data_IF_712511993110
#
_entry.id   IF_712511993110
#
_cell.length_a   1.000
_cell.length_b   1.000
_cell.length_c   1.000
_cell.angle_alpha   90.00
_cell.angle_beta   90.00
_cell.angle_gamma   90.00
#
_symmetry.space_group_name_H-M   'P 1'
#
loop_
_entity.id
_entity.type
_entity.pdbx_description
1 polymer ?
#
# COMPACT_ATOMS: atom_id res chain seq x y z
N UNK A 1 -35.81 -63.33 -50.74
CA UNK A 1 -37.45 -64.02 -50.15
C UNK A 1 -38.14 -62.90 -50.45
N UNK A 2 -39.43 -62.54 -51.73
CA UNK A 2 -40.38 -61.96 -51.31
C UNK A 2 -40.04 -60.36 -51.06
N UNK A 3 -39.96 -59.20 -51.71
CA UNK A 3 -41.01 -58.92 -52.82
C UNK A 3 -42.11 -58.28 -51.92
N UNK A 4 -42.60 -56.91 -52.31
CA UNK A 4 -43.07 -55.79 -53.46
C UNK A 4 -43.51 -54.68 -52.79
N UNK A 5 -42.73 -53.15 -53.62
CA UNK A 5 -44.14 -52.83 -53.72
C UNK A 5 -44.51 -51.16 -52.92
N UNK A 6 -44.63 -50.39 -53.05
CA UNK A 6 -44.93 -49.33 -54.47
C UNK A 6 -44.58 -47.62 -53.73
N UNK A 7 -43.79 -46.97 -54.57
CA UNK A 7 -44.21 -46.33 -55.10
C UNK A 7 -45.22 -45.12 -54.75
N UNK A 8 -44.70 -43.83 -55.01
CA UNK A 8 -45.35 -42.20 -55.70
C UNK A 8 -44.69 -41.17 -54.91
N UNK A 9 -43.63 -40.41 -55.28
CA UNK A 9 -43.24 -39.09 -56.34
C UNK A 9 -44.32 -38.05 -55.93
N UNK A 10 -43.89 -36.94 -55.76
CA UNK A 10 -43.16 -36.38 -56.81
C UNK A 10 -43.19 -34.35 -55.99
N UNK A 11 -41.90 -33.95 -55.94
CA UNK A 11 -41.69 -32.66 -56.39
C UNK A 11 -40.58 -32.32 -56.23
N UNK A 12 -38.83 -32.21 -56.59
CA UNK A 12 -38.92 -31.30 -57.69
C UNK A 12 -38.60 -29.73 -57.13
N UNK A 13 -37.41 -29.62 -56.92
CA UNK A 13 -36.33 -29.07 -57.12
C UNK A 13 -36.57 -27.45 -57.76
N UNK A 14 -35.95 -26.52 -57.68
CA UNK A 14 -34.26 -26.14 -57.66
C UNK A 14 -34.00 -24.97 -56.88
N UNK A 15 -32.49 -24.89 -56.71
CA UNK A 15 -31.73 -23.68 -57.61
C UNK A 15 -30.60 -22.93 -56.58
N UNK A 16 -29.49 -22.48 -56.70
CA UNK A 16 -28.95 -22.52 -57.50
C UNK A 16 -27.48 -21.84 -57.23
N UNK A 17 -26.33 -21.78 -57.65
CA UNK A 17 -25.31 -20.82 -57.63
C UNK A 17 -24.65 -20.97 -55.97
N UNK A 18 -23.43 -20.76 -56.31
CA UNK A 18 -22.00 -20.92 -57.03
C UNK A 18 -20.93 -19.49 -56.90
N UNK A 19 -19.61 -20.29 -56.14
CA UNK A 19 -18.49 -19.58 -56.47
C UNK A 19 -18.09 -18.54 -55.43
N UNK A 20 -16.56 -19.32 -55.21
CA UNK A 20 -15.76 -18.25 -54.37
C UNK A 20 -15.88 -17.03 -54.48
N UNK A 21 -15.41 -15.95 -53.13
CA UNK A 21 -14.07 -15.21 -53.60
C UNK A 21 -13.72 -14.39 -52.22
N UNK A 22 -12.50 -14.47 -51.67
CA UNK A 22 -12.13 -13.90 -50.64
C UNK A 22 -12.78 -12.11 -49.71
N UNK A 23 -12.88 -12.76 -48.21
CA UNK A 23 -12.88 -11.44 -47.43
C UNK A 23 -12.17 -11.49 -46.28
N UNK A 24 -10.96 -11.22 -45.86
CA UNK A 24 -10.96 -10.07 -44.89
C UNK A 24 -11.78 -9.72 -43.81
N UNK A 25 -11.56 -10.38 -42.36
CA UNK A 25 -12.42 -10.29 -41.65
C UNK A 25 -11.45 -10.30 -40.28
N UNK A 26 -10.61 -9.71 -39.58
CA UNK A 26 -9.67 -10.30 -38.63
C UNK A 26 -10.39 -10.47 -37.54
N UNK A 27 -9.20 -11.73 -37.70
CA UNK A 27 -10.03 -12.34 -35.91
C UNK A 27 -8.73 -11.02 -34.58
N UNK A 28 -10.29 -10.23 -34.48
CA UNK A 28 -9.95 -9.93 -33.08
C UNK A 28 -9.74 -11.25 -32.35
N UNK A 29 -8.42 -10.88 -31.98
CA UNK A 29 -7.60 -11.43 -30.65
C UNK A 29 -8.24 -11.18 -29.65
N UNK A 30 -9.41 -11.70 -29.14
CA UNK A 30 -9.69 -11.76 -27.28
C UNK A 30 -8.17 -11.28 -26.71
N UNK A 31 -7.87 -10.67 -26.56
CA UNK A 31 -7.18 -10.65 -25.02
C UNK A 31 -7.45 -11.31 -23.98
N UNK A 32 -7.66 -12.05 -23.90
CA UNK A 32 -8.52 -13.31 -22.64
C UNK A 32 -7.76 -13.18 -21.65
N UNK A 33 -7.32 -11.83 -21.18
CA UNK A 33 -7.00 -11.68 -19.77
C UNK A 33 -7.27 -12.04 -18.81
N UNK A 34 -6.33 -13.47 -18.51
CA UNK A 34 -7.16 -14.77 -17.50
C UNK A 34 -6.25 -14.47 -16.49
N UNK A 35 -7.18 -14.04 -14.89
CA UNK A 35 -7.25 -13.77 -13.79
C UNK A 35 -6.02 -15.33 -13.74
N UNK A 36 -5.28 -15.39 -12.70
CA UNK A 36 -4.92 -16.54 -11.82
C UNK A 36 -5.76 -16.58 -11.24
N UNK A 37 -6.14 -18.25 -10.54
CA UNK A 37 -6.87 -18.72 -9.80
C UNK A 37 -6.22 -19.13 -7.94
N UNK A 38 -7.03 -18.10 -7.33
CA UNK A 38 -6.59 -18.46 -6.00
C UNK A 38 -7.65 -19.06 -5.62
N UNK A 39 -7.39 -20.19 -4.43
CA UNK A 39 -7.87 -20.87 -3.43
C UNK A 39 -9.23 -19.56 -2.95
N UNK A 40 -10.25 -20.24 -2.84
CA UNK A 40 -11.22 -19.29 -1.90
C UNK A 40 -10.78 -19.60 -0.32
N UNK A 41 -11.00 -18.15 0.03
CA UNK A 41 -10.34 -18.04 1.42
C UNK A 41 -11.72 -17.93 2.55
N UNK A 42 -11.77 -18.35 4.16
CA UNK A 42 -12.78 -17.75 4.53
C UNK A 42 -13.00 -16.46 4.94
N UNK A 43 -13.77 -16.34 5.89
CA UNK A 43 -14.24 -15.05 5.80
C UNK A 43 -13.48 -14.43 6.69
N UNK A 44 -12.60 -12.82 7.01
CA UNK A 44 -11.45 -12.66 7.35
C UNK A 44 -12.05 -11.04 8.19
N UNK A 45 -10.80 -10.31 8.21
CA UNK A 45 -10.74 -8.97 8.36
C UNK A 45 -10.63 -7.85 7.91
N UNK A 46 -10.71 -6.65 8.03
CA UNK A 46 -10.58 -5.70 7.71
C UNK A 46 -9.66 -4.94 9.03
N UNK A 47 -8.83 -4.27 9.31
CA UNK A 47 -8.00 -3.76 9.96
C UNK A 47 -7.65 -1.90 9.66
N UNK A 48 -8.28 -1.16 10.54
CA UNK A 48 -7.36 0.44 9.97
C UNK A 48 -7.28 1.08 11.46
N UNK A 49 -6.69 1.84 11.71
CA UNK A 49 -6.03 2.67 13.07
C UNK A 49 -6.20 3.77 12.78
N UNK A 50 -7.34 4.27 13.86
CA UNK A 50 -8.12 5.91 14.08
C UNK A 50 -6.79 7.16 13.88
N UNK A 51 -5.28 6.65 14.84
CA UNK A 51 -4.08 7.61 14.77
C UNK A 51 -4.55 8.73 15.79
N UNK A 52 -5.53 8.73 16.68
CA UNK A 52 -6.17 9.88 17.59
C UNK A 52 -5.29 9.57 18.84
N UNK A 53 -5.00 10.59 19.60
CA UNK A 53 -4.24 10.40 20.76
C UNK A 53 -4.71 9.34 22.28
N UNK A 54 -5.78 8.87 21.47
CA UNK A 54 -6.36 7.58 22.37
C UNK A 54 -6.30 6.79 20.62
N UNK A 55 -5.47 6.00 20.49
CA UNK A 55 -5.08 5.72 19.42
C UNK A 55 -5.87 4.16 19.27
N UNK A 56 -6.38 3.98 18.36
CA UNK A 56 -7.69 2.89 18.25
C UNK A 56 -7.33 1.68 16.97
N UNK A 57 -7.73 0.06 17.37
CA UNK A 57 -8.07 -0.28 16.16
C UNK A 57 -9.30 -0.69 15.77
N UNK A 58 -10.05 -0.20 14.52
CA UNK A 58 -11.10 -0.16 14.09
C UNK A 58 -11.08 -1.13 12.97
N UNK A 59 -12.21 -2.42 13.52
CA UNK A 59 -12.54 -3.79 12.79
C UNK A 59 -13.47 -4.14 12.04
N UNK A 60 -13.44 -4.84 10.80
CA UNK A 60 -14.66 -4.74 10.24
C UNK A 60 -14.70 -6.25 9.22
N UNK A 61 -15.13 -7.25 10.03
CA UNK A 61 -15.47 -8.43 9.28
C UNK A 61 -15.88 -8.15 8.08
N UNK A 62 -14.82 -8.89 7.55
CA UNK A 62 -14.70 -9.04 5.73
C UNK A 62 -15.41 -10.61 4.77
N UNK A 63 -16.44 -10.21 3.74
CA UNK A 63 -17.35 -11.37 3.02
C UNK A 63 -16.12 -11.57 2.42
N UNK A 64 -15.95 -12.99 1.95
CA UNK A 64 -15.05 -13.29 1.12
C UNK A 64 -15.79 -13.36 -0.26
N UNK A 65 -16.67 -13.64 -0.45
CA UNK A 65 -17.70 -13.49 -1.63
C UNK A 65 -17.98 -12.69 -2.57
N UNK A 66 -18.76 -11.39 -1.70
CA UNK A 66 -18.91 -10.25 -1.95
C UNK A 66 -17.62 -8.98 -1.76
N UNK A 67 -16.64 -9.37 -0.62
CA UNK A 67 -15.52 -8.27 -0.47
C UNK A 67 -16.23 -7.35 0.63
N UNK A 68 -17.58 -7.68 0.86
CA UNK A 68 -18.19 -6.36 1.67
C UNK A 68 -17.98 -6.53 3.62
N UNK A 69 -18.09 -5.36 3.64
CA UNK A 69 -17.32 -4.94 5.36
C UNK A 69 -18.68 -4.46 6.01
N UNK A 70 -18.42 -5.21 7.45
CA UNK A 70 -19.23 -4.89 8.67
C UNK A 70 -18.44 -4.87 9.39
N UNK A 71 -18.99 -3.22 10.20
CA UNK A 71 -18.16 -2.93 11.67
C UNK A 71 -18.02 -3.61 12.83
N UNK A 72 -17.07 -4.35 13.61
CA UNK A 72 -17.44 -4.89 14.77
C UNK A 72 -16.98 -4.23 16.23
N UNK A 73 -15.90 -3.33 15.92
CA UNK A 73 -15.80 -2.88 17.10
C UNK A 73 -14.47 -1.74 17.16
N UNK A 74 -13.97 -1.20 18.00
CA UNK A 74 -12.92 -0.51 18.12
C UNK A 74 -11.95 -1.76 19.31
N UNK A 75 -11.00 -1.13 19.42
CA UNK A 75 -9.94 -1.85 20.22
C UNK A 75 -8.85 -0.89 20.66
N UNK A 76 -8.65 -0.81 21.62
CA UNK A 76 -7.51 0.76 21.78
C UNK A 76 -5.88 0.20 21.81
N UNK A 77 -5.19 0.52 21.50
CA UNK A 77 -3.72 -0.02 20.91
C UNK A 77 -2.86 0.36 22.30
N UNK A 78 -3.51 1.03 23.48
CA UNK A 78 -2.55 1.53 24.50
C UNK A 78 -1.85 2.50 24.11
N UNK A 79 -1.94 2.96 22.79
CA UNK A 79 -0.31 4.00 22.17
C UNK A 79 -1.33 5.47 22.14
N UNK A 80 -0.46 6.24 21.29
CA UNK A 80 -0.44 7.61 21.04
C UNK A 80 -0.48 7.14 19.01
N UNK A 81 -1.12 8.03 18.67
CA UNK A 81 -1.19 8.49 16.91
C UNK A 81 -0.28 9.84 17.10
N UNK A 82 0.53 9.79 15.56
CA UNK A 82 1.00 11.22 15.52
C UNK A 82 0.54 11.41 14.02
N UNK A 83 1.03 12.89 14.08
CA UNK A 83 1.18 13.75 12.70
C UNK A 83 2.38 14.17 12.83
N UNK A 84 2.72 14.23 11.38
CA UNK A 84 3.93 14.49 10.70
C UNK A 84 3.85 16.30 10.50
N UNK A 85 5.03 16.53 10.32
CA UNK A 85 5.39 18.36 10.69
C UNK A 85 4.88 18.88 9.26
N UNK A 86 4.82 19.59 8.71
CA UNK A 86 4.07 20.01 7.34
C UNK A 86 5.73 20.80 6.67
N UNK A 87 6.04 20.14 5.56
CA UNK A 87 7.22 20.74 4.56
C UNK A 87 6.29 21.20 3.76
N UNK A 88 6.50 22.33 2.79
CA UNK A 88 5.68 22.88 1.59
C UNK A 88 5.32 22.09 0.23
N UNK A 89 4.27 21.22 0.77
CA UNK A 89 3.42 20.62 -0.66
C UNK A 89 2.56 20.97 -0.45
N UNK A 90 2.20 21.68 -2.33
CA UNK A 90 0.69 22.27 -2.74
C UNK A 90 -0.34 21.28 -2.39
N UNK A 91 -0.35 20.11 -2.33
CA UNK A 91 -1.15 18.99 -1.95
C UNK A 91 -1.63 18.80 -0.66
N UNK A 92 -3.04 18.48 -0.15
CA UNK A 92 -3.64 18.18 0.84
C UNK A 92 -3.01 16.92 1.16
N UNK A 93 -2.25 17.27 2.22
CA UNK A 93 -1.14 16.00 3.08
C UNK A 93 -2.35 15.57 4.45
N UNK A 94 -3.31 15.29 4.32
CA UNK A 94 -4.29 14.87 5.59
C UNK A 94 -3.77 13.37 5.37
N UNK A 95 -2.28 13.36 5.29
CA UNK A 95 -1.46 11.62 5.36
C UNK A 95 -0.84 12.05 6.92
N UNK A 96 -1.48 11.31 8.17
CA UNK A 96 -0.62 12.10 8.79
C UNK A 96 0.69 11.31 9.07
N UNK A 97 1.00 9.84 8.62
CA UNK A 97 2.14 9.50 8.80
C UNK A 97 3.31 9.45 7.45
N UNK A 98 2.64 9.78 6.32
CA UNK A 98 3.59 9.88 5.09
C UNK A 98 4.16 8.48 4.56
N UNK A 99 3.14 7.63 5.09
CA UNK A 99 3.79 6.12 4.89
C UNK A 99 3.02 4.95 4.64
N UNK A 100 3.48 4.14 4.41
CA UNK A 100 2.53 2.66 4.28
C UNK A 100 3.01 1.54 5.16
N UNK A 101 2.12 1.08 5.28
CA UNK A 101 2.04 -0.51 6.48
C UNK A 101 2.77 0.18 8.14
N UNK A 102 1.94 1.25 8.49
CA UNK A 102 1.84 1.78 9.63
C UNK A 102 1.08 0.89 10.68
N UNK A 103 -0.22 -0.20 10.08
CA UNK A 103 -0.38 -1.56 10.70
C UNK A 103 -0.56 -2.53 9.62
N UNK A 104 -0.01 -3.71 10.14
CA UNK A 104 0.06 -4.96 9.52
C UNK A 104 -0.59 -6.32 10.42
N UNK A 105 -0.57 -7.29 9.32
CA UNK A 105 -0.98 -8.82 9.60
C UNK A 105 -0.09 -9.19 9.57
N UNK A 106 0.63 -9.99 10.79
CA UNK A 106 1.87 -10.99 10.97
C UNK A 106 1.24 -12.39 11.41
N UNK A 107 1.26 -13.28 10.68
CA UNK A 107 0.33 -14.88 10.36
C UNK A 107 -0.80 -14.02 11.36
N UNK A 108 -1.35 -14.73 12.78
CA UNK A 108 -2.60 -14.73 13.73
C UNK A 108 -2.40 -13.28 14.02
N UNK A 109 -1.39 -12.70 14.33
CA UNK A 109 -0.97 -11.01 14.82
C UNK A 109 -1.25 -10.35 13.95
N UNK A 110 -1.92 -9.08 15.05
CA UNK A 110 -1.91 -7.55 14.11
C UNK A 110 -1.42 -6.85 15.28
N UNK A 111 -0.21 -5.80 14.16
CA UNK A 111 0.89 -5.21 14.41
C UNK A 111 0.64 -3.69 14.23
N UNK A 112 0.62 -2.74 15.27
CA UNK A 112 0.25 -1.42 15.27
C UNK A 112 1.39 -0.33 15.33
N UNK A 113 1.57 0.67 14.74
CA UNK A 113 2.72 1.54 15.10
C UNK A 113 2.26 2.45 15.47
N UNK A 114 2.10 2.90 17.00
CA UNK A 114 1.86 4.43 17.80
C UNK A 114 2.88 5.76 17.80
N UNK A 115 2.88 6.07 16.14
CA UNK A 115 3.99 7.41 16.29
C UNK A 115 3.95 8.24 17.40
N UNK A 116 3.05 8.37 18.34
CA UNK A 116 2.91 9.48 19.00
C UNK A 116 3.72 8.89 20.40
N UNK A 117 3.46 8.01 20.14
CA UNK A 117 4.10 6.91 21.97
C UNK A 117 5.03 6.53 21.56
N UNK A 118 5.41 6.36 20.50
CA UNK A 118 7.28 5.82 19.95
C UNK A 118 7.09 3.88 20.37
N UNK A 119 6.32 3.36 20.04
CA UNK A 119 5.50 2.35 20.46
C UNK A 119 5.35 1.46 19.70
N UNK A 120 5.17 0.00 19.69
CA UNK A 120 4.39 -1.04 18.55
C UNK A 120 3.03 -1.90 19.69
N UNK A 121 1.93 -1.74 19.32
CA UNK A 121 0.97 -2.24 19.75
C UNK A 121 0.96 -3.68 19.08
N UNK A 122 0.53 -4.66 19.84
CA UNK A 122 0.56 -6.15 19.19
C UNK A 122 -0.61 -6.92 19.61
N UNK A 123 -1.79 -7.79 18.57
CA UNK A 123 -2.63 -8.08 19.16
C UNK A 123 -2.80 -9.50 18.45
N UNK A 124 -3.14 -10.54 19.35
CA UNK A 124 -3.89 -11.85 18.55
C UNK A 124 -5.22 -11.50 17.92
N UNK A 125 -5.40 -11.96 16.79
CA UNK A 125 -6.32 -12.00 16.04
C UNK A 125 -7.15 -13.54 16.46
N UNK A 126 -8.39 -12.96 16.67
CA UNK A 126 -9.22 -14.82 17.44
C UNK A 126 -9.91 -15.07 16.16
N UNK A 127 -10.79 -14.14 15.68
CA UNK A 127 -11.61 -14.47 14.66
C UNK A 127 -12.42 -12.93 13.89
N UNK A 128 -12.89 -13.22 12.91
CA UNK A 128 -13.31 -12.52 11.95
C UNK A 128 -14.07 -10.85 12.89
N UNK A 129 -14.20 -11.07 14.18
CA UNK A 129 -14.89 -10.05 14.87
C UNK A 129 -14.26 -9.76 16.06
N UNK A 130 -13.12 -10.42 16.56
CA UNK A 130 -12.54 -9.99 17.35
C UNK A 130 -11.36 -9.95 17.56
N UNK A 131 -10.71 -9.15 18.14
CA UNK A 131 -9.19 -9.17 18.52
C UNK A 131 -8.52 -9.11 20.25
N UNK A 132 -7.70 -9.79 20.56
CA UNK A 132 -6.89 -9.46 21.93
C UNK A 132 -5.96 -8.65 21.94
N UNK A 133 -5.59 -7.80 22.75
CA UNK A 133 -4.50 -6.85 23.04
C UNK A 133 -3.04 -7.78 23.72
N UNK A 134 -2.38 -8.26 23.37
CA UNK A 134 -1.17 -8.66 24.03
C UNK A 134 -0.37 -8.07 24.49
N UNK A 135 0.64 -7.04 24.03
CA UNK A 135 1.35 -6.14 24.68
C UNK A 135 1.72 -5.04 24.02
N UNK A 136 2.52 -4.25 24.22
CA UNK A 136 2.67 -2.93 24.15
C UNK A 136 4.32 -2.54 24.41
N UNK A 137 5.27 -2.47 22.83
CA UNK A 137 6.74 -2.39 23.52
C UNK A 137 7.26 -1.20 22.62
N UNK A 138 8.47 -0.56 23.32
CA UNK A 138 9.40 0.60 22.40
C UNK A 138 9.31 0.00 20.98
N UNK A 139 9.37 0.77 20.33
CA UNK A 139 9.27 0.96 18.90
C UNK A 139 11.04 0.52 18.06
N UNK A 140 12.15 1.10 19.56
CA UNK A 140 13.01 1.15 19.07
C UNK A 140 13.72 2.35 18.47
N UNK A 141 12.99 3.92 18.49
CA UNK A 141 13.23 4.56 17.85
C UNK A 141 12.10 5.68 18.18
N UNK A 142 12.21 6.74 17.32
CA UNK A 142 11.08 7.93 17.55
C UNK A 142 10.45 7.88 16.16
N UNK A 143 9.04 7.86 16.41
CA UNK A 143 7.80 8.20 15.63
C UNK A 143 7.89 6.96 14.37
N UNK A 144 7.42 5.28 15.19
CA UNK A 144 7.43 4.33 14.01
C UNK A 144 6.24 4.65 13.12
N UNK A 145 6.68 4.29 12.02
CA UNK A 145 5.55 5.03 10.61
C UNK A 145 5.10 3.59 9.66
N UNK A 146 6.39 2.73 9.75
CA UNK A 146 5.50 1.34 8.88
C UNK A 146 6.79 0.40 9.76
N UNK A 147 6.06 -0.92 9.62
CA UNK A 147 6.53 -1.85 10.02
C UNK A 147 6.53 -3.25 8.63
N UNK A 148 7.14 -4.34 8.67
CA UNK A 148 7.23 -5.45 7.80
C UNK A 148 7.41 -6.55 8.42
N UNK A 149 7.08 -7.62 8.57
CA UNK A 149 7.43 -8.93 8.99
C UNK A 149 7.36 -9.93 7.67
N UNK A 150 8.40 -11.05 7.75
CA UNK A 150 8.53 -12.00 7.07
C UNK A 150 9.19 -13.03 8.06
N UNK A 151 8.64 -14.65 8.28
CA UNK A 151 8.80 -15.70 8.94
C UNK A 151 9.28 -15.57 10.34
N UNK A 152 8.68 -15.09 10.92
CA UNK A 152 9.06 -14.56 12.31
C UNK A 152 9.80 -13.45 12.62
N UNK A 153 10.78 -12.85 12.02
CA UNK A 153 11.01 -11.54 12.15
C UNK A 153 10.20 -10.25 11.62
N UNK A 154 10.10 -9.29 12.75
CA UNK A 154 9.59 -7.91 12.19
C UNK A 154 10.02 -6.54 12.85
N UNK A 155 10.53 -5.63 11.31
CA UNK A 155 11.11 -5.07 11.76
C UNK A 155 9.97 -3.46 11.52
N UNK A 156 10.57 -2.82 12.47
CA UNK A 156 9.90 -1.57 12.81
C UNK A 156 11.15 -0.40 11.90
N UNK A 157 10.07 0.86 11.53
CA UNK A 157 10.60 1.83 10.33
C UNK A 157 10.37 2.94 11.39
N UNK A 158 11.25 3.76 12.30
CA UNK A 158 11.07 4.87 13.15
C UNK A 158 11.24 6.00 12.00
N UNK A 159 10.57 7.49 11.71
CA UNK A 159 10.74 8.21 11.15
C UNK A 159 11.80 9.40 11.37
N UNK A 160 12.19 8.76 12.98
CA UNK A 160 12.98 9.92 14.09
C UNK A 160 12.09 11.37 14.37
N UNK A 161 13.05 12.20 14.51
CA UNK A 161 12.21 13.62 15.24
C UNK A 161 13.72 14.80 14.54
N UNK A 162 12.87 15.92 14.50
CA UNK A 162 13.80 16.88 13.70
C UNK A 162 14.12 17.52 15.21
N UNK A 163 15.58 18.35 14.78
CA UNK A 163 16.19 18.72 16.20
C UNK A 163 17.45 18.86 16.13
N UNK A 164 18.09 20.10 16.94
CA UNK A 164 19.54 19.91 17.09
C UNK A 164 19.88 19.12 17.91
N UNK A 165 20.02 17.53 17.64
CA UNK A 165 19.90 17.07 18.65
C UNK A 165 20.52 15.26 18.30
N UNK A 166 20.20 14.90 17.13
CA UNK A 166 20.39 13.91 16.43
C UNK A 166 19.64 12.80 16.82
N UNK A 167 17.97 12.36 16.95
CA UNK A 167 17.51 11.60 16.99
C UNK A 167 17.08 10.45 15.08
N UNK A 168 18.07 10.97 14.49
CA UNK A 168 17.49 10.23 13.22
C UNK A 168 16.84 9.15 13.33
N UNK A 169 15.67 8.54 11.84
CA UNK A 169 15.26 7.81 11.57
C UNK A 169 16.15 6.95 12.10
N UNK A 170 15.67 5.25 12.33
CA UNK A 170 16.00 4.37 12.71
C UNK A 170 15.03 2.89 12.02
N UNK A 171 16.12 1.91 12.03
CA UNK A 171 15.28 0.55 11.81
C UNK A 171 15.30 -0.09 13.20
N UNK A 172 14.71 -1.10 13.71
CA UNK A 172 14.29 -2.18 14.79
C UNK A 172 13.79 -3.09 14.32
N UNK A 173 14.89 -4.60 14.75
CA UNK A 173 14.70 -5.63 14.55
C UNK A 173 13.67 -6.56 15.55
N UNK A 174 12.61 -7.62 15.46
CA UNK A 174 12.18 -7.88 16.70
C UNK A 174 11.89 -9.36 16.11
N UNK A 175 11.93 -10.36 17.40
CA UNK A 175 11.35 -12.11 17.03
C UNK A 175 10.38 -11.39 17.34
N UNK A 176 9.02 -12.36 16.42
CA UNK A 176 8.07 -12.51 16.84
C UNK A 176 7.68 -13.73 17.16
N UNK A 177 7.50 -13.66 18.87
CA UNK A 177 7.68 -15.23 19.44
C UNK A 177 6.64 -16.13 19.06
N UNK A 178 6.43 -17.51 19.17
CA UNK A 178 5.79 -18.43 18.47
C UNK A 178 4.41 -18.57 19.05
N UNK A 179 3.34 -18.05 18.05
CA UNK A 179 2.06 -17.75 18.65
C UNK A 179 1.63 -16.71 19.59
N UNK A 180 2.63 -16.82 20.45
CA UNK A 180 2.05 -15.49 21.59
C UNK A 180 1.87 -14.04 21.20
N UNK A 181 2.07 -13.97 19.87
CA UNK A 181 2.22 -12.06 19.18
C UNK A 181 2.85 -11.00 20.09
N UNK A 182 4.29 -11.89 20.78
CA UNK A 182 4.91 -11.32 21.45
C UNK A 182 6.37 -10.81 20.54
N UNK A 183 7.06 -9.84 20.87
CA UNK A 183 7.57 -8.61 19.91
C UNK A 183 9.10 -8.84 21.16
N UNK A 184 9.97 -9.26 20.38
CA UNK A 184 11.50 -9.52 21.64
C UNK A 184 12.33 -8.81 20.41
N UNK A 185 13.12 -7.69 20.95
CA UNK A 185 13.80 -6.65 20.10
C UNK A 185 14.89 -7.95 19.84
N UNK A 186 15.41 -7.44 18.56
CA UNK A 186 16.95 -7.86 18.31
C UNK A 186 17.84 -6.86 18.08
N UNK A 187 18.86 -7.14 19.12
CA UNK A 187 19.97 -5.85 19.12
C UNK A 187 19.72 -4.38 19.35
N UNK A 188 20.36 -3.98 18.93
CA UNK A 188 19.95 -2.33 19.18
C UNK A 188 19.53 -2.11 17.60
N UNK A 189 18.68 -1.21 17.78
CA UNK A 189 18.40 0.00 16.71
C UNK A 189 19.60 0.24 15.90
N UNK A 190 18.96 0.86 14.22
CA UNK A 190 20.04 0.89 13.61
C UNK A 190 19.61 2.57 12.94
N UNK A 191 20.94 3.50 13.01
CA UNK A 191 20.04 4.62 12.52
C UNK A 191 20.32 4.80 11.24
N UNK A 192 19.50 5.35 10.55
CA UNK A 192 19.24 5.46 9.15
C UNK A 192 20.28 6.86 8.56
N UNK A 193 20.79 7.55 9.16
CA UNK A 193 21.98 8.70 9.17
C UNK A 193 21.16 10.19 8.48
N UNK A 194 20.25 10.32 8.88
CA UNK A 194 19.41 11.36 8.01
C UNK A 194 19.81 12.62 8.78
N UNK A 195 20.28 13.50 8.47
CA UNK A 195 19.78 14.78 9.36
C UNK A 195 18.91 15.57 8.61
N UNK A 196 17.82 16.49 9.54
CA UNK A 196 16.90 17.33 9.52
C UNK A 196 16.99 18.44 9.86
N UNK A 197 18.18 19.41 9.00
CA UNK A 197 18.70 20.77 9.23
C UNK A 197 17.77 22.02 9.89
N UNK A 198 16.10 21.41 10.31
CA UNK A 198 15.37 22.01 10.43
C UNK A 198 14.69 22.04 12.04
N UNK A 199 15.38 22.33 12.90
CA UNK A 199 15.41 22.93 14.25
C UNK A 199 14.48 21.72 15.57
N UNK A 200 14.33 22.48 16.52
CA UNK A 200 13.40 21.22 17.26
C UNK A 200 12.33 21.24 16.84
N UNK A 201 11.83 20.03 16.58
CA UNK A 201 10.48 19.75 15.93
C UNK A 201 9.76 18.18 17.01
N UNK A 202 8.65 18.63 17.43
CA UNK A 202 8.46 17.20 18.35
C UNK A 202 7.71 15.96 17.28
N UNK A 203 8.18 16.35 15.86
CA UNK A 203 7.21 15.95 14.80
C UNK A 203 8.19 15.55 13.62
N UNK A 204 8.52 14.52 12.64
CA UNK A 204 9.31 14.53 11.59
C UNK A 204 8.71 15.36 10.06
N UNK A 205 9.46 16.00 10.11
CA UNK A 205 8.93 16.54 8.23
C UNK A 205 8.52 15.82 7.09
N UNK A 206 7.71 15.65 6.92
CA UNK A 206 7.21 15.04 5.75
C UNK A 206 8.47 14.98 4.46
N UNK A 207 8.95 15.56 4.13
CA UNK A 207 9.58 15.48 2.77
C UNK A 207 11.10 15.02 3.32
N UNK A 208 11.27 14.41 4.34
CA UNK A 208 12.45 14.07 4.99
C UNK A 208 12.48 12.85 5.64
N UNK A 209 11.32 12.18 5.93
CA UNK A 209 10.81 11.15 6.78
C UNK A 209 10.95 9.82 5.49
N UNK A 210 11.37 8.64 6.44
CA UNK A 210 10.78 7.33 5.43
C UNK A 210 9.56 7.17 5.15
N UNK A 211 9.14 6.33 3.99
CA UNK A 211 8.01 6.40 3.44
C UNK A 211 7.68 5.09 4.18
N UNK A 212 8.43 3.49 3.75
CA UNK A 212 8.01 2.28 4.02
C UNK A 212 9.35 1.53 4.13
N UNK A 213 8.79 0.83 5.24
CA UNK A 213 10.25 -0.56 5.23
C UNK A 213 9.55 -2.36 4.39
N UNK A 214 10.15 -3.02 3.75
CA UNK A 214 9.64 -4.31 3.62
C UNK A 214 10.81 -4.98 3.09
N UNK A 215 10.41 -6.26 2.61
CA UNK A 215 11.43 -7.07 2.85
C UNK A 215 11.70 -7.76 1.03
N UNK A 216 13.07 -7.58 0.49
CA UNK A 216 12.85 -7.80 -0.85
C UNK A 216 13.01 -9.33 -0.96
N UNK A 217 12.47 -9.96 -2.68
CA UNK A 217 12.74 -11.81 -2.31
C UNK A 217 13.40 -12.12 -1.85
N UNK A 218 14.45 -11.54 -1.56
CA UNK A 218 15.94 -12.69 -1.26
C UNK A 218 16.19 -12.29 0.52
N UNK A 219 14.98 -11.35 0.94
CA UNK A 219 14.69 -11.55 2.12
C UNK A 219 16.14 -10.65 2.96
N UNK A 220 16.36 -9.55 2.34
CA UNK A 220 17.05 -8.61 2.44
C UNK A 220 16.05 -7.35 3.23
N UNK A 221 16.46 -6.80 4.48
CA UNK A 221 15.19 -5.42 3.99
C UNK A 221 15.81 -4.06 3.28
N UNK A 222 14.63 -3.80 2.88
CA UNK A 222 14.81 -2.61 1.83
C UNK A 222 13.53 -1.47 2.59
N UNK A 223 14.02 -0.22 2.31
CA UNK A 223 13.09 1.02 2.54
C UNK A 223 13.35 2.02 1.80
N UNK A 224 12.14 3.02 2.03
CA UNK A 224 12.33 4.04 1.10
C UNK A 224 12.54 5.46 1.95
N UNK A 225 13.42 6.38 1.78
CA UNK A 225 13.76 7.53 2.12
C UNK A 225 13.03 8.58 1.28
N UNK A 226 12.36 9.43 1.55
CA UNK A 226 11.63 10.78 0.66
C UNK A 226 13.35 11.64 0.41
N UNK A 227 12.93 12.66 -0.13
CA UNK A 227 13.81 13.74 0.01
C UNK A 227 14.60 14.50 0.71
N UNK A 228 15.10 15.17 1.14
CA UNK A 228 15.51 16.54 2.31
C UNK A 228 16.03 15.81 3.65
N UNK A 229 16.31 14.63 3.71
CA UNK A 229 17.21 14.53 4.92
C UNK A 229 18.35 14.15 5.18
N UNK A 230 18.60 15.34 4.44
CA UNK A 230 20.32 15.63 3.98
C UNK A 230 21.59 16.61 4.97
N UNK A 231 22.73 16.21 4.69
CA UNK A 231 23.85 16.96 5.16
C UNK A 231 24.39 16.63 3.82
N UNK A 232 25.60 17.19 3.89
CA UNK A 232 27.12 16.94 3.30
C UNK A 232 27.33 15.64 2.51
N UNK A 233 26.83 14.40 3.38
CA UNK A 233 27.10 13.16 2.73
C UNK A 233 25.36 12.69 2.27
N UNK A 234 24.55 12.78 2.69
CA UNK A 234 23.14 12.31 2.18
C UNK A 234 22.25 14.08 1.45
N UNK A 235 22.89 14.42 0.32
CA UNK A 235 22.17 15.14 -1.05
C UNK A 235 20.53 14.75 -0.35
N UNK A 236 20.21 16.01 -1.03
CA UNK A 236 18.29 16.40 -0.71
C UNK A 236 17.71 15.95 -1.85
N UNK A 237 18.29 14.12 -2.30
CA UNK A 237 17.45 13.24 -3.24
C UNK A 237 16.97 12.25 -2.26
N UNK A 238 15.81 11.64 -3.00
CA UNK A 238 15.16 10.57 -2.56
C UNK A 238 16.35 9.71 -2.96
N UNK A 239 16.20 8.10 -1.92
CA UNK A 239 17.03 7.03 -1.68
C UNK A 239 15.46 5.64 -1.13
N UNK A 240 16.63 4.50 -1.96
CA UNK A 240 16.54 3.45 -1.90
C UNK A 240 17.69 2.98 -1.19
N UNK A 241 17.21 2.35 0.62
CA UNK A 241 17.95 1.64 1.18
C UNK A 241 17.72 0.24 1.25
N UNK A 242 19.30 -0.63 1.25
CA UNK A 242 18.75 -2.13 1.79
C UNK A 242 19.92 -2.70 2.44
N UNK A 243 19.47 -2.98 3.56
CA UNK A 243 20.61 -3.84 4.92
C UNK A 243 19.94 -5.39 4.49
N UNK A 244 21.54 -5.95 4.23
CA UNK A 244 21.47 -7.07 4.47
C UNK A 244 21.04 -7.85 5.80
N UNK A 245 20.22 -9.20 6.28
CA UNK A 245 20.03 -9.84 7.34
C UNK A 245 20.72 -11.09 7.53
N UNK A 246 21.61 -11.05 8.87
CA UNK A 246 21.49 -12.43 9.22
C UNK A 246 20.77 -13.28 9.79
N UNK A 247 20.50 -14.60 9.17
CA UNK A 247 19.55 -15.18 8.88
C UNK A 247 19.35 -16.08 10.25
N UNK A 248 20.32 -16.72 11.25
CA UNK A 248 20.29 -16.78 12.34
C UNK A 248 19.78 -16.60 13.21
N UNK A 249 20.51 -14.83 13.41
CA UNK A 249 20.15 -13.68 14.48
C UNK A 249 19.09 -12.72 14.22
N UNK A 250 18.67 -12.42 12.59
CA UNK A 250 17.74 -11.40 12.10
C UNK A 250 18.32 -10.06 12.71
N UNK A 251 19.80 -10.10 12.99
CA UNK A 251 20.64 -8.96 12.46
C UNK A 251 20.71 -7.84 11.21
N UNK A 252 20.50 -7.09 11.58
CA UNK A 252 20.59 -6.15 10.11
C UNK A 252 22.29 -5.24 9.74
N UNK A 253 22.51 -5.45 8.82
CA UNK A 253 23.94 -5.03 8.10
C UNK A 253 23.95 -4.64 7.10
N UNK A 254 25.40 -4.35 6.56
CA UNK A 254 25.63 -4.00 4.74
C UNK A 254 24.54 -3.03 4.64
N UNK A 255 24.44 -1.57 4.90
CA UNK A 255 23.80 -0.77 3.63
C UNK A 255 24.25 -0.48 2.75
N UNK A 256 23.69 -0.51 1.64
CA UNK A 256 23.21 -0.32 0.20
C UNK A 256 22.69 1.04 -0.23
N UNK A 257 22.97 2.39 -0.33
CA UNK A 257 22.00 3.53 -0.70
C UNK A 257 21.98 3.43 -2.26
N UNK A 258 21.19 3.96 -2.70
CA UNK A 258 20.67 3.78 -3.93
C UNK A 258 19.72 5.35 -4.15
N UNK A 259 20.06 6.41 -4.77
CA UNK A 259 19.76 7.88 -4.65
C UNK A 259 18.83 7.31 -6.09
N UNK A 260 17.42 7.78 -5.72
CA UNK A 260 16.33 8.09 -7.27
C UNK A 260 16.29 9.43 -7.78
N UNK A 261 15.79 9.13 -9.12
CA UNK A 261 15.90 10.52 -9.81
C UNK A 261 14.79 11.31 -9.55
N UNK A 262 13.17 10.39 -9.36
CA UNK A 262 12.59 11.03 -9.23
C UNK A 262 11.99 11.88 -7.58
N UNK A 263 11.22 12.45 -7.69
CA UNK A 263 10.82 13.44 -6.21
C UNK A 263 10.20 12.88 -5.16
N UNK A 264 10.24 12.38 -4.02
CA UNK A 264 9.50 11.97 -3.19
C UNK A 264 9.03 10.67 -2.99
N UNK A 265 10.74 9.69 -3.35
CA UNK A 265 10.24 7.92 -3.66
C UNK A 265 9.33 7.75 -2.25
N UNK A 266 8.31 6.81 -2.02
CA UNK A 266 7.02 6.73 -1.27
C UNK A 266 7.32 5.55 -1.22
N UNK A 267 6.14 4.62 -1.56
CA UNK A 267 6.05 3.12 -1.79
C UNK A 267 6.45 2.23 -2.58
N UNK A 268 6.71 0.95 -2.52
CA UNK A 268 6.70 0.32 -3.56
C UNK A 268 6.16 -1.23 -3.28
N UNK A 269 6.60 -2.12 -4.18
CA UNK A 269 5.82 -3.53 -4.30
C UNK A 269 6.96 -4.53 -4.89
N UNK A 270 6.79 -5.64 -5.21
CA UNK A 270 7.51 -6.02 -6.48
C UNK A 270 6.64 -6.97 -7.11
N UNK A 271 6.77 -7.27 -8.52
CA UNK A 271 5.99 -8.24 -9.58
C UNK A 271 6.53 -9.61 -9.31
N UNK A 272 6.01 -10.12 -10.19
CA UNK A 272 6.39 -11.66 -9.87
C UNK A 272 7.50 -12.18 -10.19
N UNK A 273 8.38 -11.33 -10.94
CA UNK A 273 9.50 -11.30 -11.09
C UNK A 273 10.97 -10.77 -10.36
N UNK A 274 10.19 -10.44 -9.35
CA UNK A 274 10.71 -9.40 -8.71
C UNK A 274 11.61 -8.03 -8.69
N UNK A 275 11.16 -7.47 -9.98
CA UNK A 275 11.39 -6.22 -10.24
C UNK A 275 10.77 -5.31 -9.08
N UNK A 276 11.43 -4.50 -8.78
CA UNK A 276 11.01 -3.28 -7.97
C UNK A 276 10.42 -2.45 -8.15
N UNK A 277 9.06 -2.08 -7.99
CA UNK A 277 7.96 -0.97 -8.11
C UNK A 277 7.85 -0.10 -7.52
N UNK A 278 8.70 0.95 -7.55
CA UNK A 278 8.86 2.64 -6.79
C UNK A 278 7.69 3.40 -7.42
N UNK A 279 7.09 4.14 -6.43
CA UNK A 279 6.07 4.96 -6.91
C UNK A 279 6.79 5.88 -6.64
N UNK A 280 7.45 7.15 -6.92
CA UNK A 280 7.39 8.77 -6.63
C UNK A 280 6.72 9.72 -7.41
N UNK A 281 6.44 10.34 -6.34
CA UNK A 281 4.93 11.06 -5.72
C UNK A 281 4.75 12.54 -6.88
N UNK A 282 5.85 12.51 -7.58
CA UNK A 282 6.14 13.33 -8.15
C UNK A 282 7.03 13.54 -9.79
N UNK A 283 7.79 12.19 -9.76
CA UNK A 283 8.07 11.66 -10.80
C UNK A 283 9.60 12.49 -10.47
N UNK A 284 9.69 13.10 -11.78
CA UNK A 284 11.06 13.93 -12.31
C UNK A 284 10.52 15.48 -11.94
N UNK A 285 9.40 15.69 -11.93
CA UNK A 285 8.61 17.09 -11.78
C UNK A 285 9.27 18.03 -10.34
N UNK A 286 9.10 19.20 -10.42
CA UNK A 286 8.86 19.88 -9.14
C UNK A 286 8.22 19.13 -8.28
N UNK A 287 8.24 19.49 -7.14
CA UNK A 287 7.20 18.75 -6.17
C UNK A 287 5.49 20.21 -6.18
N UNK A 288 4.89 19.21 -6.01
CA UNK A 288 3.73 20.04 -6.48
C UNK A 288 3.07 20.10 -7.82
N UNK A 289 3.82 19.42 -8.73
CA UNK A 289 3.37 19.24 -10.20
C UNK A 289 1.82 18.74 -10.07
N UNK A 290 1.24 19.06 -11.50
CA UNK A 290 -0.08 18.38 -11.51
C UNK A 290 0.50 17.43 -12.34
N UNK A 291 -0.26 16.15 -12.39
CA UNK A 291 0.01 15.30 -13.33
C UNK A 291 1.05 14.61 -13.31
N UNK A 292 2.15 14.82 -11.88
CA UNK A 292 3.27 14.19 -12.15
C UNK A 292 3.32 13.13 -11.29
N UNK A 293 2.56 12.71 -10.93
CA UNK A 293 2.71 11.04 -9.92
C UNK A 293 3.52 9.98 -10.74
N UNK A 294 4.33 9.15 -10.97
CA UNK A 294 4.86 7.91 -11.14
C UNK A 294 4.73 6.27 -10.75
N UNK A 295 4.92 5.50 -11.36
CA UNK A 295 5.64 4.41 -11.26
C UNK A 295 6.69 3.87 -12.03
N UNK A 296 7.61 3.73 -10.61
CA UNK A 296 9.25 3.30 -11.55
C UNK A 296 9.63 1.90 -11.34
N UNK A 297 9.94 1.32 -12.64
CA UNK A 297 10.39 0.14 -12.31
C UNK A 297 11.82 0.21 -12.51
N UNK A 298 12.50 -0.62 -11.28
CA UNK A 298 13.71 -1.23 -11.23
C UNK A 298 14.00 -2.49 -11.11
N UNK A 299 14.92 -2.82 -11.72
CA UNK A 299 15.86 -4.35 -11.89
C UNK A 299 16.45 -4.43 -10.84
N UNK A 300 16.95 -5.64 -10.34
CA UNK A 300 18.29 -6.07 -9.88
C UNK A 300 19.03 -5.24 -8.43
N UNK A 301 17.44 -5.21 -7.64
CA UNK A 301 17.56 -4.06 -6.53
C UNK A 301 18.21 -4.28 -5.37
N UNK A 302 18.81 -6.07 -5.35
CA UNK A 302 19.39 -6.73 -4.42
C UNK A 302 21.32 -6.28 -4.80
N UNK A 303 21.63 -5.88 -5.62
CA UNK A 303 22.99 -5.47 -6.22
C UNK A 303 23.00 -4.01 -6.97
N UNK A 304 22.91 -3.81 -8.17
CA UNK A 304 23.16 -2.65 -8.91
C UNK A 304 21.48 -2.12 -9.33
N UNK A 305 20.64 -1.47 -8.37
CA UNK A 305 19.18 -1.56 -9.11
C UNK A 305 19.14 -0.08 -10.18
N UNK A 306 18.73 -0.71 -11.29
CA UNK A 306 18.85 -0.21 -12.71
C UNK A 306 17.45 -0.41 -12.97
N UNK A 307 17.35 1.42 -13.21
CA UNK A 307 16.00 1.65 -14.14
C UNK A 307 15.75 1.20 -14.99
N UNK A 308 14.15 0.23 -15.62
CA UNK A 308 13.86 -0.61 -16.58
C UNK A 308 12.51 0.57 -17.23
N UNK A 309 11.86 0.95 -16.74
CA UNK A 309 11.24 1.56 -17.50
C UNK A 309 9.99 2.83 -16.36
N UNK A 310 9.72 4.04 -16.90
CA UNK A 310 8.73 4.60 -15.76
C UNK A 310 7.17 4.72 -16.41
N UNK A 311 6.31 4.72 -15.57
CA UNK A 311 5.35 4.52 -15.76
C UNK A 311 4.08 6.02 -15.36
N UNK A 312 4.19 7.16 -16.50
CA UNK A 312 3.07 8.46 -15.50
C UNK A 312 2.03 8.22 -15.12
N UNK A 313 1.62 7.98 -13.97
CA UNK A 313 0.35 8.12 -13.75
C UNK A 313 -0.86 9.33 -14.29
N UNK A 314 -0.20 10.29 -15.03
CA UNK A 314 -1.32 11.54 -15.25
C UNK A 314 -1.83 12.21 -14.03
N UNK A 315 -1.98 11.51 -13.08
CA UNK A 315 -2.21 12.67 -11.96
C UNK A 315 -1.14 12.56 -11.03
N UNK A 316 -2.34 13.92 -10.08
CA UNK A 316 -1.34 14.49 -8.93
C UNK A 316 -1.81 13.92 -7.51
N UNK A 317 -1.13 13.81 -6.47
CA UNK A 317 0.39 13.24 -6.11
C UNK A 317 -0.08 11.43 -5.99
N UNK A 318 0.66 11.02 -6.26
CA UNK A 318 0.80 9.56 -6.36
C UNK A 318 1.24 9.01 -5.07
N UNK A 319 0.90 7.96 -4.54
CA UNK A 319 1.79 7.81 -2.87
C UNK A 319 1.75 6.26 -2.63
N UNK A 320 0.73 5.45 -2.61
CA UNK A 320 1.05 4.10 -2.39
C UNK A 320 0.38 3.37 -3.43
N UNK A 321 1.03 2.01 -3.09
CA UNK A 321 1.06 0.90 -4.34
C UNK A 321 1.25 -0.60 -3.54
N UNK A 322 0.11 -1.11 -4.71
CA UNK A 322 0.49 -2.98 -4.56
C UNK A 322 0.54 -3.16 -5.60
N UNK A 323 1.05 -4.81 -6.17
CA UNK A 323 1.20 -5.44 -7.11
C UNK A 323 -0.02 -6.57 -7.10
N UNK A 324 -0.84 -6.59 -7.84
CA UNK A 324 -1.47 -7.80 -7.89
C UNK A 324 -1.08 -8.85 -8.49
N UNK A 325 -0.52 -10.20 -8.49
CA UNK A 325 -0.16 -11.52 -8.71
C UNK A 325 -1.26 -11.89 -9.28
N UNK A 326 -3.02 -12.12 -9.02
CA UNK A 326 -3.84 -12.33 -10.05
C UNK A 326 -4.00 -11.91 -11.31
N UNK A 327 -3.58 -10.76 -11.35
CA UNK A 327 -3.93 -9.88 -12.64
C UNK A 327 -2.73 -9.56 -13.16
N UNK A 328 -1.79 -9.80 -12.66
CA UNK A 328 -0.35 -9.18 -13.08
C UNK A 328 -0.23 -7.41 -13.23
N UNK A 329 -1.03 -6.81 -12.48
CA UNK A 329 -1.46 -5.49 -12.41
C UNK A 329 -1.23 -4.77 -10.93
N UNK A 330 -0.36 -3.69 -11.59
CA UNK A 330 -0.05 -2.76 -10.34
C UNK A 330 -1.36 -1.86 -10.08
N UNK A 331 -1.60 -0.84 -8.72
CA UNK A 331 -2.16 0.24 -8.43
C UNK A 331 -1.78 0.82 -7.48
N UNK A 332 -1.76 2.29 -7.65
CA UNK A 332 -1.43 3.00 -7.03
C UNK A 332 -2.45 4.53 -6.84
N UNK A 333 -2.98 4.84 -4.92
CA UNK A 333 -3.45 5.45 -5.20
C UNK A 333 -2.55 7.34 -5.66
N UNK A 334 -3.88 8.11 -6.07
CA UNK A 334 -3.57 9.44 -6.06
C UNK A 334 -3.82 10.10 -5.22
N UNK A 335 -3.10 10.53 -3.98
CA UNK A 335 -3.83 11.10 -2.99
C UNK A 335 -4.59 12.64 -3.42
N UNK A 336 -3.45 13.53 -4.12
CA UNK A 336 -3.57 14.98 -4.56
C UNK A 336 -4.97 15.31 -5.61
N UNK A 337 -5.27 14.03 -6.23
CA UNK A 337 -6.46 13.60 -7.49
C UNK A 337 -7.31 13.05 -7.15
N UNK A 338 -6.93 12.29 -5.82
CA UNK A 338 -8.97 11.82 -5.54
C UNK A 338 -9.47 10.24 -6.67
N UNK A 339 -8.08 9.44 -6.60
CA UNK A 339 -8.51 8.50 -7.50
C UNK A 339 -7.39 6.99 -7.29
N UNK A 340 -7.62 5.90 -7.79
CA UNK A 340 -6.69 5.30 -8.29
C UNK A 340 -6.22 5.00 -9.39
N UNK A 341 -4.70 4.77 -9.64
CA UNK A 341 -4.18 4.36 -11.10
C UNK A 341 -4.24 2.90 -11.25
N UNK A 342 -4.14 2.61 -12.23
CA UNK A 342 -3.91 1.08 -12.44
C UNK A 342 -2.98 0.79 -14.08
N UNK A 343 -2.00 0.08 -14.13
CA UNK A 343 -0.55 -0.46 -14.72
C UNK A 343 -0.77 -1.82 -14.96
N UNK A 344 -0.83 -2.28 -16.40
CA UNK A 344 -0.43 -3.46 -16.66
C UNK A 344 1.13 -4.05 -16.64
N UNK A 345 1.20 -5.00 -15.53
CA UNK A 345 3.06 -5.31 -15.72
C UNK A 345 2.91 -6.66 -15.97
N UNK A 346 3.95 -6.86 -17.42
CA UNK A 346 4.56 -7.89 -18.30
C UNK A 346 5.52 -7.83 -18.72
N UNK A 347 6.56 -8.91 -18.36
CA UNK A 347 7.64 -9.12 -18.85
C UNK A 347 8.49 -7.51 -18.52
N UNK A 348 8.73 -6.97 -17.68
CA UNK A 348 9.63 -6.00 -17.34
C UNK A 348 9.05 -5.11 -18.22
N UNK A 349 7.88 -4.82 -18.13
CA UNK A 349 7.12 -3.54 -18.86
C UNK A 349 6.02 -3.06 -18.23
N UNK A 350 5.76 -1.48 -17.74
CA UNK A 350 4.30 -0.91 -17.49
C UNK A 350 3.66 -0.32 -18.12
N UNK A 351 2.68 -0.99 -18.63
CA UNK A 351 1.70 -0.28 -19.51
C UNK A 351 0.41 0.44 -18.50
N UNK A 352 0.10 1.52 -18.62
CA UNK A 352 -1.29 2.58 -18.00
C UNK A 352 -2.38 2.27 -18.61
N UNK A 353 -3.24 1.77 -17.99
CA UNK A 353 -4.77 0.69 -18.56
C UNK A 353 -5.50 1.77 -17.54
N UNK A 354 -6.06 2.09 -16.91
CA UNK A 354 -6.62 3.44 -16.58
C UNK A 354 -6.38 4.23 -15.66
N UNK A 355 -5.88 5.48 -15.82
CA UNK A 355 -5.43 6.90 -15.61
C UNK A 355 -6.57 6.95 -14.32
N UNK A 356 -7.66 6.58 -14.00
CA UNK A 356 -8.78 6.47 -12.90
C UNK A 356 -9.07 5.19 -13.20
N UNK A 357 -8.60 4.54 -12.15
CA UNK A 357 -9.69 2.65 -12.05
C UNK A 357 -10.46 3.14 -11.23
N UNK A 358 -10.53 4.29 -10.47
CA UNK A 358 -11.46 4.59 -9.16
C UNK A 358 -11.22 5.71 -8.47
N UNK A 359 -12.79 6.53 -8.92
CA UNK A 359 -12.04 7.66 -8.19
C UNK A 359 -12.82 7.64 -6.17
N UNK A 360 -12.18 8.23 -5.61
CA UNK A 360 -11.90 8.12 -4.32
C UNK A 360 -11.55 9.51 -3.78
N UNK A 361 -12.20 10.18 -2.52
CA UNK A 361 -11.76 11.49 -1.85
C UNK A 361 -10.33 11.52 -0.95
N UNK A 362 -9.30 12.15 -1.71
CA UNK A 362 -8.09 11.86 -1.14
C UNK A 362 -7.58 10.38 -0.28
N UNK A 363 -7.52 9.46 -1.17
CA UNK A 363 -7.05 8.16 -0.95
C UNK A 363 -5.15 8.21 -0.26
N UNK A 364 -5.63 7.65 1.01
CA UNK A 364 -4.24 7.43 1.93
C UNK A 364 -3.59 5.62 2.03
N UNK A 365 -4.68 5.11 1.59
CA UNK A 365 -3.76 3.22 1.90
C UNK A 365 -4.75 2.54 1.11
N UNK A 366 -4.20 1.47 0.46
CA UNK A 366 -4.99 0.46 0.37
C UNK A 366 -4.45 -0.80 0.53
N UNK A 367 -5.14 -1.95 0.44
CA UNK A 367 -4.58 -3.18 0.51
C UNK A 367 -5.67 -4.23 -0.32
N UNK A 368 -5.02 -5.50 -0.49
CA UNK A 368 -6.37 -6.37 -1.12
C UNK A 368 -6.47 -7.78 -0.26
N UNK A 369 -8.02 -7.80 -0.57
CA UNK A 369 -7.84 -9.66 -0.01
C UNK A 369 -6.91 -10.73 -0.33
N UNK A 370 -6.76 -11.23 0.60
CA UNK A 370 -5.35 -12.91 0.49
C UNK A 370 -5.95 -13.26 -0.90
N UNK A 371 -6.84 -13.26 -1.16
CA UNK A 371 -6.94 -13.99 -2.67
C UNK A 371 -6.83 -13.18 -4.12
N UNK A 372 -6.71 -11.79 -3.26
CA UNK A 372 -6.48 -10.97 -4.55
C UNK A 372 -7.90 -10.30 -5.10
N UNK A 373 -8.90 -11.08 -5.17
CA UNK A 373 -10.28 -10.91 -6.09
C UNK A 373 -10.83 -9.09 -5.32
N UNK A 374 -10.50 -8.50 -4.34
CA UNK A 374 -10.70 -7.01 -3.47
C UNK A 374 -9.57 -6.29 -3.11
N UNK A 375 -9.89 -5.05 -3.42
CA UNK A 375 -8.73 -3.90 -3.22
C UNK A 375 -9.90 -2.99 -2.31
N UNK A 376 -9.49 -2.62 -0.94
CA UNK A 376 -9.51 -2.14 0.07
C UNK A 376 -8.81 -0.29 0.33
N UNK A 377 -9.48 0.47 -0.28
CA UNK A 377 -8.75 1.96 -0.36
C UNK A 377 -9.20 2.73 1.39
N UNK A 378 -8.40 3.27 2.16
CA UNK A 378 -8.61 4.34 2.73
C UNK A 378 -8.81 5.29 2.70
N UNK A 379 -9.58 6.74 2.55
CA UNK A 379 -9.41 7.56 1.72
C UNK A 379 -10.13 8.87 3.46
N UNK A 380 -9.39 9.86 3.44
CA UNK A 380 -10.03 10.99 4.39
C UNK A 380 -10.76 11.72 3.86
N UNK A 381 -11.66 11.40 2.77
CA UNK A 381 -12.57 12.38 2.59
C UNK A 381 -12.82 13.89 2.76
N UNK A 382 -11.15 14.43 2.86
CA UNK A 382 -11.16 15.98 2.93
C UNK A 382 -11.48 16.56 2.12
N UNK A 383 -12.14 18.02 2.91
CA UNK A 383 -12.92 18.95 2.18
C UNK A 383 -12.00 19.93 2.50
N UNK A 384 -11.73 20.70 1.85
CA UNK A 384 -10.61 21.74 2.15
C UNK A 384 -11.48 23.09 2.60
N UNK A 385 -11.16 23.22 4.02
CA UNK A 385 -11.43 24.55 5.02
C UNK A 385 -13.49 24.36 5.35
N UNK A 386 -13.66 22.82 5.21
CA UNK A 386 -15.18 22.44 6.06
C UNK A 386 -14.87 20.89 6.54
N UNK A 387 -14.09 20.94 7.71
CA UNK A 387 -14.57 19.85 8.85
C UNK A 387 -15.16 19.08 8.85
N UNK A 388 -16.71 19.49 8.65
CA UNK A 388 -17.82 18.99 9.06
C UNK A 388 -18.09 17.76 7.58
N UNK A 389 -17.69 18.67 6.57
CA UNK A 389 -18.08 17.76 5.51
C UNK A 389 -16.72 16.71 5.20
N UNK A 390 -15.82 16.29 5.95
CA UNK A 390 -14.74 16.07 5.86
C UNK A 390 -14.77 14.21 6.75
N UNK A 391 -15.50 13.68 5.62
CA UNK A 391 -15.93 11.89 6.08
C UNK A 391 -14.90 11.54 5.57
N UNK A 392 -13.77 10.13 6.29
CA UNK A 392 -13.19 9.42 5.70
C UNK A 392 -13.51 8.18 5.56
N UNK A 393 -13.48 7.07 5.11
CA UNK A 393 -14.15 6.22 4.61
C UNK A 393 -13.39 4.63 4.13
N UNK A 394 -13.90 3.86 4.19
CA UNK A 394 -13.56 2.63 3.59
C UNK A 394 -13.83 2.25 2.11
N UNK A 395 -13.01 2.14 1.00
CA UNK A 395 -13.97 1.82 -0.77
C UNK A 395 -13.85 0.71 -0.89
N UNK A 396 -14.96 -0.35 -1.26
CA UNK A 396 -14.34 -1.45 -1.41
C UNK A 396 -14.19 -1.76 -3.08
N UNK A 397 -13.19 -2.83 -3.59
CA UNK A 397 -13.48 -2.67 -5.35
C UNK A 397 -13.17 -4.21 -5.60
N UNK A 398 -14.31 -4.40 -6.49
CA UNK A 398 -14.01 -6.05 -6.75
C UNK A 398 -12.79 -5.67 -7.95
N UNK A 399 -11.69 -6.34 -8.01
CA UNK A 399 -10.47 -5.98 -9.05
C UNK A 399 -11.12 -7.23 -9.93
N UNK A 400 -11.00 -6.86 -11.12
CA UNK A 400 -11.15 -7.36 -13.13
C UNK A 400 -9.84 -7.65 -13.73
N UNK A 401 -9.66 -9.09 -13.99
CA UNK A 401 -8.57 -9.14 -14.97
C UNK A 401 -7.87 -8.20 -15.56
N UNK A 402 -8.80 -7.55 -16.42
CA UNK A 402 -8.00 -6.20 -17.36
C UNK A 402 -7.68 -5.43 -16.87
N UNK A 403 -7.26 -5.04 -15.13
CA UNK A 403 -6.90 -4.31 -14.42
C UNK A 403 -8.00 -3.52 -14.00
N UNK A 404 -9.15 -3.16 -14.48
CA UNK A 404 -10.12 -2.52 -14.04
C UNK A 404 -10.80 -2.64 -12.44
N UNK A 405 -11.75 -1.85 -11.63
CA UNK A 405 -11.78 -1.76 -10.31
C UNK A 405 -13.66 -1.78 -10.80
N UNK A 406 -14.34 -2.30 -9.70
CA UNK A 406 -15.83 -1.94 -9.59
C UNK A 406 -16.14 -1.80 -8.22
N UNK A 407 -16.72 -0.86 -7.92
CA UNK A 407 -16.92 -0.44 -6.68
C UNK A 407 -18.36 -1.31 -5.85
N UNK A 408 -17.90 -1.82 -5.21
CA UNK A 408 -18.80 -2.71 -3.91
C UNK A 408 -19.34 -1.96 -2.92
N UNK A 409 -18.70 -1.27 -2.16
CA UNK A 409 -19.46 -0.37 -1.31
C UNK A 409 -18.31 0.35 -0.71
N UNK A 410 -18.65 1.91 -0.18
CA UNK A 410 -18.47 2.89 0.72
C UNK A 410 -19.09 2.37 2.00
N UNK A 411 -17.78 2.66 2.94
CA UNK A 411 -18.28 1.92 4.82
C UNK A 411 -17.47 3.53 5.01
N UNK A 412 -18.56 4.11 5.92
CA UNK A 412 -18.40 5.03 7.30
C UNK A 412 -18.66 4.55 8.74
N UNK A 413 -19.04 3.44 8.78
CA UNK A 413 -19.15 2.77 9.92
C UNK A 413 -18.04 2.74 11.23
N UNK A 414 -18.10 3.65 12.27
CA UNK A 414 -17.30 3.53 13.09
C UNK A 414 -16.20 4.04 13.07
N UNK A 415 -15.86 5.20 11.36
CA UNK A 415 -14.82 5.78 11.75
C UNK A 415 -15.28 6.94 11.65
N UNK A 416 -14.79 8.13 12.80
CA UNK A 416 -14.87 9.46 13.27
C UNK A 416 -14.80 10.10 11.92
N UNK A 417 -15.88 11.16 11.89
CA UNK A 417 -16.02 12.52 11.03
C UNK A 417 -14.71 13.31 11.61
N UNK A 418 -14.00 13.83 10.68
CA UNK A 418 -13.10 15.08 10.71
C UNK A 418 -13.11 15.61 12.10
N UNK A 419 -14.28 16.48 11.83
CA UNK A 419 -14.94 17.67 13.28
C UNK A 419 -15.07 16.86 14.49
N UNK A 420 -15.60 15.53 14.51
CA UNK A 420 -15.37 14.87 16.03
C UNK A 420 -13.82 14.18 16.52
N UNK A 421 -12.87 14.69 15.60
CA UNK A 421 -11.96 14.12 16.42
C UNK A 421 -11.14 14.84 17.17
N UNK A 422 -10.02 14.22 18.46
CA UNK A 422 -9.54 15.21 19.21
C UNK A 422 -8.15 15.78 17.91
N UNK A 423 -8.04 17.38 18.62
CA UNK A 423 -7.65 18.05 18.20
C UNK A 423 -5.97 18.26 18.90
N UNK A 424 -4.96 17.53 18.11
CA UNK A 424 -3.74 17.56 19.01
C UNK A 424 -3.17 18.54 19.42
N UNK A 425 -2.14 18.95 20.31
CA UNK A 425 -1.79 20.11 20.90
C UNK A 425 -1.14 21.07 20.04
N UNK A 426 -1.13 20.61 18.57
CA UNK A 426 -1.23 21.81 17.53
C UNK A 426 -1.98 22.05 16.81
N UNK A 427 -2.97 21.52 17.30
CA UNK A 427 -4.02 22.81 16.50
C UNK A 427 -4.77 21.75 15.70
N UNK A 428 -4.35 20.40 15.24
CA UNK A 428 -5.10 19.66 13.97
C UNK A 428 -5.35 18.02 14.06
N UNK A 429 -6.51 17.86 13.67
CA UNK A 429 -7.45 16.46 13.71
C UNK A 429 -6.90 15.57 13.23
N UNK A 430 -6.02 14.16 13.87
CA UNK A 430 -5.04 12.94 13.55
C UNK A 430 -6.09 12.59 12.68
N UNK A 431 -5.47 12.23 11.27
CA UNK A 431 -5.94 11.90 10.32
C UNK A 431 -6.17 9.66 10.80
N UNK A 432 -7.31 8.77 10.11
CA UNK A 432 -7.31 7.64 10.11
C UNK A 432 -5.60 7.11 9.06
N UNK A 433 -5.14 6.16 9.79
CA UNK A 433 -4.02 5.57 9.23
C UNK A 433 -3.71 3.99 8.97
N UNK A 434 -3.04 3.43 8.05
CA UNK A 434 -2.62 1.83 8.29
C UNK A 434 -4.19 1.10 7.48
N UNK A 435 -3.96 0.38 7.04
CA UNK A 435 -4.78 -0.81 6.33
C UNK A 435 -4.74 -1.92 6.42
N UNK A 436 -4.77 -2.92 7.15
CA UNK A 436 -4.39 -4.45 6.84
C UNK A 436 -5.50 -5.34 7.09
N UNK A 437 -5.36 -6.42 6.20
CA UNK A 437 -6.20 -7.73 5.75
C UNK A 437 -5.96 -9.25 6.34
N UNK A 438 -6.61 -9.73 6.91
CA UNK A 438 -6.76 -11.48 7.39
C UNK A 438 -7.56 -12.16 6.93
#
# INVERSE_FOLDING_TARGET
>A
MFVKSFILSLLLVPSSFGLETSGLRGDRKSNNTSCNAYPIQKDGSIYIMTNEPHNEILLYSRSESSGRLVFEGSFSTNGSGGQLSGGPLPAPTDDPLGSQDSLIVAGSCLLAANAGSNDISSFRIIDSESIEFVEKVPSGGNYPVSLTHRDGLVYSLNAGLDGDGGNPGSIQGFQLLGYSCKLKAIGDSISLDQSTSSGDAAAPIFPASPAQIGFSPEGNIILTIKSNGGNNEFPSRGSINMYSIDKETGMVDGLTRTFVEGNIPFSFDFDEEGNFLLVEAFGSSPVGSPNAGRVTMYKNINSAPSLVQAGDTGQTTSCWNRYNTRNSCAYTTNNGGSSITSFRVTNGSLELVEKEAASLDVPIDFSFSPDQNFLYAVATGHVSGDPEASQPAIYVYKIKCNCRLTKVQRVIDGIPNEADREINANGVANGIVGLAVY
#
